data_IF_613744688221
#
_entry.id   IF_613744688221
#
_cell.length_a   1.000
_cell.length_b   1.000
_cell.length_c   1.000
_cell.angle_alpha   90.00
_cell.angle_beta   90.00
_cell.angle_gamma   90.00
#
_symmetry.space_group_name_H-M   'P 1'
#
loop_
_entity.id
_entity.type
_entity.pdbx_description
1 polymer ?
#
# COMPACT_ATOMS: atom_id res chain seq x y z
N UNK A 1 25.09 -1.70 4.72
CA UNK A 1 23.78 -0.70 4.93
C UNK A 1 22.44 -1.31 5.47
N UNK A 2 22.09 -0.06 6.16
CA UNK A 2 20.81 -0.42 6.75
C UNK A 2 19.57 0.11 5.84
N UNK A 3 18.77 0.11 5.09
CA UNK A 3 18.06 0.80 3.96
C UNK A 3 16.84 1.19 4.68
N UNK A 4 16.24 0.17 6.13
CA UNK A 4 15.09 0.35 6.81
C UNK A 4 15.17 1.74 7.89
N UNK A 5 16.50 2.01 8.16
CA UNK A 5 16.71 3.19 9.05
C UNK A 5 16.77 4.39 8.79
N UNK A 6 15.85 5.14 7.87
CA UNK A 6 15.61 6.67 7.25
C UNK A 6 14.47 6.77 6.80
N UNK A 7 13.45 5.91 6.86
CA UNK A 7 11.94 6.10 6.09
C UNK A 7 12.23 5.48 4.86
N UNK A 8 11.20 6.23 4.26
CA UNK A 8 11.06 6.51 2.48
C UNK A 8 12.17 6.53 1.83
N UNK A 9 12.76 8.06 2.23
CA UNK A 9 14.06 8.74 1.76
C UNK A 9 15.25 7.70 1.54
N UNK A 10 15.48 6.67 2.93
CA UNK A 10 16.63 6.04 2.63
C UNK A 10 16.49 4.78 1.84
N UNK A 11 14.83 4.36 1.52
CA UNK A 11 14.29 3.09 0.95
C UNK A 11 14.91 3.47 -0.43
N UNK A 12 14.20 4.47 -1.17
CA UNK A 12 14.04 4.97 -2.37
C UNK A 12 15.70 5.16 -2.67
N UNK A 13 16.57 5.87 -1.68
CA UNK A 13 17.98 5.98 -1.81
C UNK A 13 18.88 4.95 -2.40
N UNK A 14 18.21 3.61 -1.56
CA UNK A 14 18.86 2.15 -1.44
C UNK A 14 18.58 1.39 -2.60
N UNK A 15 16.82 1.61 -3.55
CA UNK A 15 16.72 1.35 -4.38
C UNK A 15 17.45 1.92 -5.41
N UNK A 16 17.68 2.81 -5.48
CA UNK A 16 18.26 3.90 -6.95
C UNK A 16 19.75 3.43 -6.67
N UNK A 17 20.50 3.17 -5.54
CA UNK A 17 22.08 2.85 -5.72
C UNK A 17 22.13 1.46 -6.21
N UNK A 18 20.93 0.50 -6.00
CA UNK A 18 20.98 -0.79 -5.98
C UNK A 18 20.89 -0.63 -7.63
N UNK A 19 19.82 -0.15 -8.34
CA UNK A 19 19.56 0.08 -9.89
C UNK A 19 21.11 0.67 -11.24
N UNK A 20 21.37 1.69 -10.17
CA UNK A 20 22.60 2.29 -10.69
C UNK A 20 24.00 1.44 -10.73
N UNK A 21 23.54 0.03 -9.98
CA UNK A 21 25.10 -0.83 -9.78
C UNK A 21 26.35 -0.41 -8.67
N UNK A 22 25.56 0.56 -8.53
CA UNK A 22 26.69 1.45 -7.31
C UNK A 22 27.05 0.50 -5.58
N UNK A 23 25.72 -0.27 -5.31
CA UNK A 23 26.06 -1.22 -4.28
C UNK A 23 26.95 -2.42 -4.38
N UNK A 24 27.11 -3.29 -6.12
CA UNK A 24 28.09 -4.10 -6.30
C UNK A 24 29.08 -3.44 -6.97
N UNK A 25 29.20 -2.56 -7.44
CA UNK A 25 30.88 -2.02 -7.64
C UNK A 25 31.47 -1.46 -6.41
N UNK A 26 31.08 -0.95 -5.52
CA UNK A 26 32.01 -1.10 -4.00
C UNK A 26 32.11 -2.18 -3.31
N UNK A 27 31.04 -3.30 -3.43
CA UNK A 27 31.12 -4.33 -2.53
C UNK A 27 30.51 -3.69 -1.02
N UNK A 28 29.31 -3.35 -0.67
CA UNK A 28 28.25 -2.81 -0.18
C UNK A 28 27.41 -3.75 -0.24
N UNK A 29 27.20 -4.67 1.20
CA UNK A 29 26.34 -5.11 1.81
C UNK A 29 25.14 -4.78 2.11
N UNK A 30 24.23 -5.12 1.95
CA UNK A 30 22.40 -4.21 2.01
C UNK A 30 22.03 -5.64 3.28
N UNK A 31 21.85 -4.71 4.62
CA UNK A 31 21.61 -5.74 5.99
C UNK A 31 20.27 -5.27 5.89
N UNK A 32 19.46 -6.84 6.97
CA UNK A 32 17.85 -6.26 6.54
C UNK A 32 16.98 -6.69 5.22
N UNK A 33 16.46 -6.17 5.29
CA UNK A 33 15.03 -6.03 4.40
C UNK A 33 16.16 -6.04 2.73
N UNK A 34 16.21 -7.10 2.05
CA UNK A 34 16.60 -6.83 0.46
C UNK A 34 16.12 -6.20 -0.35
N UNK A 35 16.63 -5.39 -0.91
CA UNK A 35 16.31 -4.35 -1.97
C UNK A 35 15.09 -4.94 -3.24
N UNK A 36 15.55 -6.05 -3.38
CA UNK A 36 14.23 -6.52 -4.26
C UNK A 36 13.11 -6.93 -3.87
N UNK A 37 12.82 -6.90 -1.89
CA UNK A 37 11.66 -7.19 -1.18
C UNK A 37 11.42 -5.71 -1.10
N UNK A 38 11.93 -4.75 -1.15
CA UNK A 38 11.52 -3.44 -0.93
C UNK A 38 10.73 -2.74 -2.23
N UNK A 39 11.76 -3.22 -3.60
CA UNK A 39 10.78 -2.73 -4.94
C UNK A 39 9.62 -3.40 -5.26
N UNK A 40 9.20 -5.09 -4.77
CA UNK A 40 8.08 -5.26 -4.94
C UNK A 40 7.18 -5.14 -3.79
N UNK A 41 7.27 -4.54 -2.95
CA UNK A 41 6.16 -3.83 -1.92
C UNK A 41 6.00 -2.90 -2.18
N UNK A 42 6.73 -2.07 -2.63
CA UNK A 42 6.64 -0.40 -2.36
C UNK A 42 6.10 -0.08 -3.93
N UNK A 43 5.86 -1.21 -5.07
CA UNK A 43 5.10 -1.01 -6.32
C UNK A 43 3.99 -1.85 -6.11
N UNK A 44 2.73 -0.92 -5.65
CA UNK A 44 1.17 -1.20 -5.72
C UNK A 44 0.96 -2.79 -6.73
N UNK A 45 1.21 -2.75 -7.67
CA UNK A 45 0.97 -3.57 -8.74
C UNK A 45 1.50 -4.99 -8.56
N UNK A 46 3.05 -4.84 -8.27
CA UNK A 46 3.87 -6.26 -8.28
C UNK A 46 3.61 -6.17 -6.89
N UNK A 47 3.23 -5.82 -5.86
CA UNK A 47 2.72 -6.80 -4.51
C UNK A 47 1.71 -7.13 -4.60
N UNK A 48 0.38 -6.56 -5.73
CA UNK A 48 -0.74 -7.60 -5.50
C UNK A 48 -0.58 -8.38 -6.43
N UNK A 49 -0.22 -8.43 -7.45
CA UNK A 49 0.60 -9.55 -8.23
C UNK A 49 1.10 -10.60 -7.31
N UNK A 50 2.27 -10.69 -6.31
CA UNK A 50 3.05 -11.36 -5.28
C UNK A 50 1.80 -12.17 -4.37
N UNK A 51 0.76 -10.85 -3.77
CA UNK A 51 -0.20 -11.75 -2.78
C UNK A 51 -1.32 -12.50 -3.95
N UNK A 52 -1.77 -11.99 -5.03
CA UNK A 52 -2.22 -13.23 -5.52
C UNK A 52 -1.53 -15.13 -6.00
N UNK A 53 -0.61 -14.49 -6.11
CA UNK A 53 0.74 -15.75 -5.98
C UNK A 53 0.21 -16.62 -4.87
N UNK A 54 0.19 -16.42 -3.68
CA UNK A 54 -0.02 -17.03 -2.25
C UNK A 54 -1.73 -16.49 -2.08
N UNK A 55 -2.49 -16.72 -2.81
CA UNK A 55 -4.06 -16.87 -2.79
C UNK A 55 -4.42 -15.89 -1.04
N UNK A 56 -3.74 -14.38 -1.43
CA UNK A 56 -4.03 -13.32 -0.03
C UNK A 56 -4.92 -12.66 -0.84
N UNK A 57 -6.45 -12.04 -0.55
CA UNK A 57 -7.09 -11.20 -1.04
C UNK A 57 -6.72 -9.79 -0.96
N UNK A 58 -6.47 -9.01 -2.01
CA UNK A 58 -6.44 -8.08 -1.83
C UNK A 58 -7.70 -7.00 -2.38
N UNK A 59 -7.73 -5.13 -2.19
CA UNK A 59 -9.32 -4.73 -2.12
C UNK A 59 -9.15 -4.52 -3.74
N UNK A 60 -10.20 -4.78 -4.37
CA UNK A 60 -10.91 -4.84 -5.66
C UNK A 60 -10.26 -2.92 -6.72
N UNK A 61 -9.35 -3.50 -7.47
CA UNK A 61 -8.71 -1.95 -7.83
C UNK A 61 -8.86 -2.05 -9.38
N UNK A 62 -9.29 -0.92 -9.98
CA UNK A 62 -9.39 -1.13 -11.74
C UNK A 62 -9.05 0.33 -11.81
N UNK A 63 -7.76 0.37 -12.99
CA UNK A 63 -7.17 1.57 -13.55
C UNK A 63 -8.22 2.57 -14.58
N UNK A 64 -8.68 3.63 -14.25
CA UNK A 64 -9.33 3.99 -15.21
C UNK A 64 -8.69 5.39 -15.92
N UNK A 65 -8.35 5.44 -17.64
CA UNK A 65 -7.73 6.46 -18.15
C UNK A 65 -8.59 7.49 -18.86
N UNK A 66 -9.86 7.41 -18.09
CA UNK A 66 -10.65 8.40 -18.75
C UNK A 66 -11.94 8.61 -17.58
N UNK A 67 -13.23 9.39 -17.75
CA UNK A 67 -13.87 9.63 -16.87
C UNK A 67 -15.10 8.22 -17.52
N UNK A 68 -14.99 7.60 -18.29
CA UNK A 68 -16.49 6.99 -18.79
C UNK A 68 -15.96 5.75 -18.23
N UNK A 69 -14.15 4.63 -18.40
CA UNK A 69 -13.38 3.99 -17.39
C UNK A 69 -14.02 4.38 -16.36
N UNK A 70 -13.72 5.10 -15.22
CA UNK A 70 -13.86 5.48 -13.82
C UNK A 70 -15.73 5.51 -13.74
N UNK A 71 -16.25 5.63 -14.11
CA UNK A 71 -17.53 5.88 -13.85
C UNK A 71 -18.04 4.10 -14.19
N UNK A 72 -17.48 3.45 -15.09
CA UNK A 72 -17.88 1.95 -15.34
C UNK A 72 -17.31 0.76 -14.76
N UNK A 73 -16.18 1.36 -13.83
CA UNK A 73 -15.50 1.03 -13.04
C UNK A 73 -15.89 1.18 -11.17
N UNK A 74 -16.49 2.28 -11.14
CA UNK A 74 -17.25 2.61 -9.87
C UNK A 74 -18.60 1.61 -9.76
N UNK A 75 -19.03 1.63 -10.99
CA UNK A 75 -20.63 0.47 -11.25
C UNK A 75 -20.04 -1.11 -11.03
N UNK A 76 -19.26 -1.28 -11.53
CA UNK A 76 -18.49 -2.81 -11.23
C UNK A 76 -18.15 -2.59 -9.92
N UNK A 77 -17.31 -2.32 -9.39
CA UNK A 77 -16.65 -2.15 -7.67
C UNK A 77 -17.93 -2.05 -6.65
N UNK A 78 -19.28 -0.91 -6.90
CA UNK A 78 -20.32 -0.14 -6.28
C UNK A 78 -19.78 0.17 -5.19
N UNK A 79 -20.39 1.57 -4.92
CA UNK A 79 -20.08 2.08 -3.51
C UNK A 79 -20.26 1.79 -2.78
N UNK A 80 -19.62 2.56 -1.92
CA UNK A 80 -18.16 3.38 -1.19
C UNK A 80 -16.88 2.96 -1.94
N UNK A 81 -16.26 4.25 -2.85
CA UNK A 81 -15.00 3.70 -3.01
C UNK A 81 -14.04 4.65 -3.04
N UNK A 82 -12.63 4.32 -2.94
CA UNK A 82 -11.63 5.38 -3.44
C UNK A 82 -11.16 5.48 -4.73
N UNK A 83 -10.70 7.17 -4.88
CA UNK A 83 -10.10 7.13 -6.55
C UNK A 83 -8.78 7.66 -5.74
N UNK A 84 -7.65 7.28 -6.70
CA UNK A 84 -6.05 7.80 -6.19
C UNK A 84 -5.75 8.05 -7.44
N UNK A 85 -5.00 9.13 -7.59
CA UNK A 85 -4.32 9.84 -8.87
C UNK A 85 -3.13 8.38 -8.65
N UNK A 86 -2.84 7.80 -10.04
CA UNK A 86 -1.87 6.65 -10.31
C UNK A 86 -0.18 7.38 -10.19
N UNK A 87 -0.03 8.62 -10.09
CA UNK A 87 1.73 8.67 -10.30
C UNK A 87 1.50 9.85 -8.99
N UNK A 88 0.56 10.12 -8.64
CA UNK A 88 1.11 11.51 -7.61
C UNK A 88 1.44 11.24 -5.71
N UNK A 89 2.60 12.10 -5.94
CA UNK A 89 2.82 12.14 -4.58
C UNK A 89 2.53 13.13 -3.62
N UNK A 90 1.82 12.44 -2.31
CA UNK A 90 0.94 13.62 -1.52
C UNK A 90 -0.44 14.14 -1.61
N UNK A 91 -0.81 12.50 -2.43
CA UNK A 91 -2.45 12.29 -2.07
C UNK A 91 -3.36 13.46 -2.76
N UNK A 92 -2.85 14.22 -3.60
CA UNK A 92 -3.74 14.96 -4.60
C UNK A 92 -4.24 14.54 -5.72
N UNK A 93 -5.64 14.72 -5.15
CA UNK A 93 -6.96 14.15 -6.53
C UNK A 93 -7.48 12.62 -5.63
N UNK A 94 -6.61 12.38 -4.82
CA UNK A 94 -7.19 10.79 -4.34
C UNK A 94 -8.13 11.28 -3.17
N UNK A 95 -9.35 10.48 -3.32
CA UNK A 95 -10.19 10.21 -2.14
C UNK A 95 -11.20 9.16 -1.94
N UNK A 96 -12.29 9.49 -1.02
CA UNK A 96 -13.13 8.74 -0.62
C UNK A 96 -14.67 9.33 -1.65
N UNK A 97 -15.07 8.29 -2.41
CA UNK A 97 -16.44 8.64 -3.18
C UNK A 97 -17.03 7.73 -2.62
N UNK A 98 -18.26 8.03 -1.49
CA UNK A 98 -20.04 7.62 -1.38
C UNK A 98 -20.77 7.67 -2.89
N UNK A 99 -20.59 8.54 -3.88
CA UNK A 99 -21.62 8.25 -4.74
C UNK A 99 -20.96 9.16 -6.22
N UNK A 100 -21.41 8.92 -7.37
CA UNK A 100 -20.73 9.60 -8.72
C UNK A 100 -21.00 10.63 -8.43
N UNK A 101 -21.27 11.38 -8.40
CA UNK A 101 -21.25 12.85 -8.14
C UNK A 101 -20.03 13.38 -7.62
N UNK A 102 -19.91 12.62 -6.52
CA UNK A 102 -18.33 13.20 -5.85
C UNK A 102 -17.16 11.85 -6.57
N UNK A 103 -17.25 11.15 -7.29
CA UNK A 103 -16.47 10.37 -8.13
C UNK A 103 -16.24 11.09 -9.43
N UNK A 104 -17.61 12.13 -9.81
CA UNK A 104 -16.69 12.75 -11.14
C UNK A 104 -15.81 14.00 -10.31
N UNK A 105 -16.38 14.77 -9.38
CA UNK A 105 -15.34 15.47 -8.68
C UNK A 105 -14.37 14.98 -8.90
N UNK A 106 -14.33 14.51 -7.98
CA UNK A 106 -12.59 13.88 -7.60
C UNK A 106 -11.44 13.43 -8.94
N UNK A 107 -12.60 12.25 -9.56
CA UNK A 107 -11.39 12.02 -10.88
C UNK A 107 -11.39 12.89 -12.16
N UNK A 108 -11.99 14.17 -12.18
CA UNK A 108 -12.03 15.18 -12.83
C UNK A 108 -10.90 16.03 -12.17
N UNK A 109 -10.81 15.98 -11.08
CA UNK A 109 -9.68 16.88 -10.16
C UNK A 109 -7.96 16.04 -10.86
N UNK A 110 -8.26 14.33 -10.37
CA UNK A 110 -7.25 13.53 -10.72
C UNK A 110 -6.61 13.96 -11.62
N UNK A 111 -7.24 13.79 -13.18
CA UNK A 111 -7.28 13.47 -13.92
C UNK A 111 -6.73 14.70 -14.74
N UNK A 112 -6.61 16.07 -14.14
CA UNK A 112 -6.04 17.57 -14.58
C UNK A 112 -4.07 17.13 -14.08
N UNK A 113 -3.75 16.22 -13.19
CA UNK A 113 -2.48 15.90 -12.85
C UNK A 113 -1.81 14.50 -13.09
N UNK A 114 -2.78 13.61 -13.24
CA UNK A 114 -2.41 12.49 -13.82
C UNK A 114 -3.61 11.60 -14.93
N UNK A 115 -2.15 10.94 -15.59
CA UNK A 115 -3.67 10.39 -17.38
C UNK A 115 -3.99 9.25 -16.68
N UNK A 116 -3.71 8.43 -15.02
CA UNK A 116 -4.60 7.62 -14.82
C UNK A 116 -4.82 8.15 -13.47
N UNK A 117 -6.28 6.97 -13.38
CA UNK A 117 -6.83 7.03 -12.02
C UNK A 117 -6.71 5.52 -11.44
N UNK A 118 -6.66 4.89 -10.48
CA UNK A 118 -7.03 4.04 -9.76
C UNK A 118 -8.51 3.96 -9.07
N UNK A 119 -9.18 3.24 -9.33
CA UNK A 119 -10.79 3.50 -8.96
C UNK A 119 -10.71 1.76 -7.75
N UNK A 120 -10.96 2.65 -6.55
CA UNK A 120 -10.59 1.05 -5.16
C UNK A 120 -12.07 0.58 -4.59
N UNK A 121 -12.08 -0.32 -4.10
CA UNK A 121 -12.83 -0.96 -3.52
C UNK A 121 -12.40 -0.37 -1.93
N UNK A 122 -13.85 0.25 -1.16
CA UNK A 122 -13.88 0.76 0.20
C UNK A 122 -13.43 -0.27 1.22
N UNK A 123 -12.91 -0.25 2.05
CA UNK A 123 -12.55 -1.14 2.82
C UNK A 123 -13.27 -0.34 4.49
N UNK A 124 -13.64 0.67 4.12
CA UNK A 124 -14.00 1.99 5.33
C UNK A 124 -14.79 1.16 6.22
N UNK A 125 -14.79 1.14 7.75
CA UNK A 125 -15.12 0.70 8.64
C UNK A 125 -14.70 -0.98 8.95
N UNK A 126 -13.79 -1.67 8.06
CA UNK A 126 -12.84 -2.81 8.62
C UNK A 126 -11.97 -2.45 9.48
N UNK A 127 -11.81 -3.45 10.37
CA UNK A 127 -10.85 -3.59 11.09
C UNK A 127 -8.95 -4.19 10.89
N UNK A 128 -8.95 -2.92 11.25
CA UNK A 128 -7.08 -3.10 10.94
C UNK A 128 -6.22 -3.55 11.81
N UNK A 129 -5.23 -4.96 11.50
CA UNK A 129 -4.57 -5.75 12.58
C UNK A 129 -3.20 -5.35 11.47
N UNK A 130 -2.69 -5.33 12.47
CA UNK A 130 -1.12 -5.47 11.81
C UNK A 130 -0.34 -6.84 12.41
N UNK A 131 0.82 -7.35 11.91
CA UNK A 131 1.64 -8.32 12.26
C UNK A 131 3.44 -7.54 12.14
N UNK A 132 4.00 -7.59 13.55
CA UNK A 132 5.45 -7.55 13.09
C UNK A 132 6.44 -8.93 13.11
N UNK A 133 6.72 -8.83 11.75
CA UNK A 133 7.31 -10.25 11.20
C UNK A 133 8.80 -9.67 11.10
N UNK A 134 9.55 -10.96 11.75
CA UNK A 134 11.27 -10.52 11.37
C UNK A 134 11.46 -12.30 11.27
N UNK A 135 12.39 -12.23 9.84
CA UNK A 135 12.73 -13.49 9.07
C UNK A 135 14.49 -12.88 8.83
N UNK A 136 15.37 -14.54 9.40
CA UNK A 136 16.30 -14.23 9.33
C UNK A 136 16.98 -14.52 7.89
N UNK A 137 18.22 -14.41 7.58
CA UNK A 137 18.99 -15.34 5.98
C UNK A 137 19.27 -16.83 6.18
N UNK A 138 18.62 -17.46 7.37
CA UNK A 138 18.41 -18.82 7.49
C UNK A 138 16.55 -19.28 7.47
N UNK A 139 15.98 -18.63 7.16
CA UNK A 139 14.53 -18.41 6.70
C UNK A 139 13.91 -18.98 8.16
N UNK A 140 14.38 -18.79 9.50
CA UNK A 140 13.77 -18.72 10.51
C UNK A 140 12.90 -17.63 10.50
N UNK A 141 11.69 -17.23 10.83
CA UNK A 141 10.43 -16.69 10.70
C UNK A 141 9.74 -16.53 12.17
N UNK A 142 9.58 -15.56 12.67
CA UNK A 142 9.00 -15.01 13.98
C UNK A 142 8.14 -14.05 13.76
N UNK A 143 6.82 -13.85 14.12
CA UNK A 143 5.80 -12.75 14.37
C UNK A 143 6.19 -12.78 16.58
N UNK A 144 7.02 -11.05 16.48
CA UNK A 144 7.30 -10.56 17.26
C UNK A 144 5.59 -10.21 18.17
N UNK A 145 4.32 -9.53 17.75
CA UNK A 145 3.55 -9.58 17.85
C UNK A 145 2.56 -9.53 16.92
N UNK A 146 0.95 -9.43 17.36
CA UNK A 146 0.09 -8.80 16.67
C UNK A 146 0.00 -7.58 17.20
N UNK A 147 -0.69 -6.59 16.39
CA UNK A 147 -1.20 -5.04 17.04
C UNK A 147 -2.67 -4.73 15.90
N UNK A 148 -3.73 -4.07 17.02
CA UNK A 148 -5.28 -3.90 16.27
C UNK A 148 -4.79 -2.09 16.56
N UNK A 149 -5.57 -1.28 15.26
CA UNK A 149 -5.68 -0.19 15.32
C UNK A 149 -7.08 0.26 16.15
N UNK A 150 -7.11 0.85 16.60
CA UNK A 150 -8.36 1.13 17.46
C UNK A 150 -8.94 1.91 16.91
N UNK A 151 -8.38 3.37 15.98
CA UNK A 151 -9.05 3.77 15.12
C UNK A 151 -9.88 3.33 13.57
N UNK A 152 -10.73 3.51 13.32
CA UNK A 152 -11.54 3.16 11.83
C UNK A 152 -10.09 3.06 10.55
N UNK A 153 -10.56 1.94 9.84
CA UNK A 153 -9.43 1.78 8.66
C UNK A 153 -9.65 3.36 7.76
N UNK A 154 -8.78 3.95 7.38
CA UNK A 154 -8.14 5.00 6.71
C UNK A 154 -7.73 5.90 7.43
N UNK A 155 -7.67 6.11 9.09
CA UNK A 155 -6.79 6.78 9.15
C UNK A 155 -5.43 6.44 9.34
N UNK A 156 -4.17 7.33 9.45
CA UNK A 156 -2.86 6.98 8.75
C UNK A 156 -2.19 6.32 9.99
N UNK A 157 -1.22 5.25 9.96
CA UNK A 157 -1.36 4.32 11.02
C UNK A 157 -0.35 5.24 11.85
N UNK A 158 0.60 5.88 11.96
CA UNK A 158 1.13 6.96 12.67
C UNK A 158 0.83 7.68 13.31
N UNK A 159 -0.74 8.11 13.19
CA UNK A 159 -1.67 8.95 13.94
C UNK A 159 -2.89 7.84 14.40
N UNK A 160 -3.38 6.62 14.52
CA UNK A 160 -3.85 5.98 15.17
C UNK A 160 -3.36 5.47 16.32
N UNK A 161 -4.28 5.24 17.21
CA UNK A 161 -3.90 4.47 18.53
C UNK A 161 -4.01 2.87 18.24
N UNK A 162 -2.78 2.26 18.52
CA UNK A 162 -2.46 1.12 18.24
C UNK A 162 -1.94 0.28 19.48
N UNK A 163 -3.05 -1.10 19.39
CA UNK A 163 -2.65 -2.06 20.95
C UNK A 163 -2.14 -2.91 20.56
N UNK A 164 -1.21 -3.13 21.42
CA UNK A 164 -0.13 -4.61 20.90
C UNK A 164 -0.23 -5.76 22.23
N UNK A 165 -0.62 -6.36 22.65
CA UNK A 165 -0.83 -7.52 21.25
C UNK A 165 -2.66 -7.03 20.95
N UNK A 166 -2.90 -7.48 20.25
CA UNK A 166 -4.40 -7.00 19.96
C UNK A 166 -5.49 -7.50 20.88
N UNK A 167 -6.53 -7.01 21.39
CA UNK A 167 -7.39 -7.47 22.32
C UNK A 167 -8.86 -8.08 22.24
N UNK A 168 -9.24 -7.68 20.63
CA UNK A 168 -10.20 -7.89 20.45
C UNK A 168 -10.56 -9.42 19.07
N UNK A 169 -9.33 -10.00 19.28
CA UNK A 169 -9.14 -10.91 18.54
C UNK A 169 -9.24 -12.41 19.43
N UNK A 170 -9.80 -13.28 18.63
CA UNK A 170 -9.62 -14.79 19.57
C UNK A 170 -8.23 -15.16 18.99
N UNK A 171 -8.23 -16.10 19.60
CA UNK A 171 -6.76 -17.22 19.33
C UNK A 171 -7.09 -18.01 17.77
N UNK A 172 -8.40 -18.24 17.28
CA UNK A 172 -8.73 -18.78 16.37
C UNK A 172 -8.92 -17.56 15.19
N UNK A 173 -8.80 -16.74 15.25
CA UNK A 173 -8.89 -15.77 14.42
C UNK A 173 -7.27 -15.35 14.07
#
# INVERSE_FOLDING_TARGET
ILLSFGGQTALNCGVALHQNGVLEKYGVEVLGTPVQSIIDTEDREIFANKLREIDVKTPRSIAANNMEEALKASKELGFPIIVRAAYTLGGLGSGFCSNEEVLVKLASSAFAYSPQVLVEESLKGWKEVEYEVVRDKYDNCITVCNMENFDPLGIHTGESIVVAPSQTLSNSE
#
